data_IF_122615942122
#
_entry.id   IF_122615942122
#
_cell.length_a   1.000
_cell.length_b   1.000
_cell.length_c   1.000
_cell.angle_alpha   90.00
_cell.angle_beta   90.00
_cell.angle_gamma   90.00
#
_symmetry.space_group_name_H-M   'P 1'
#
loop_
_entity.id
_entity.type
_entity.pdbx_description
1 polymer ?
#
# COMPACT_ATOMS: atom_id res chain seq x y z
N UNK A 1 48.60 5.31 -11.81
CA UNK A 1 47.71 5.44 -12.02
C UNK A 1 46.54 5.33 -10.82
N UNK A 2 46.02 5.91 -10.29
CA UNK A 2 45.23 5.60 -9.48
C UNK A 2 43.97 3.96 -10.09
N UNK A 3 43.88 3.19 -9.10
CA UNK A 3 43.05 1.72 -9.45
C UNK A 3 41.50 2.79 -8.48
N UNK A 4 40.43 2.51 -9.84
CA UNK A 4 38.93 2.45 -9.95
C UNK A 4 38.79 1.71 -8.75
N UNK A 5 37.71 2.11 -7.30
CA UNK A 5 37.21 1.21 -6.28
C UNK A 5 36.48 0.04 -7.28
N UNK A 6 36.73 -1.05 -6.85
CA UNK A 6 35.69 -2.02 -7.32
C UNK A 6 34.52 -1.80 -6.74
N UNK A 7 33.56 -2.06 -7.78
CA UNK A 7 32.42 -1.94 -7.20
C UNK A 7 32.16 -3.40 -6.31
N UNK A 8 31.24 -3.14 -5.09
CA UNK A 8 31.40 -4.50 -4.59
C UNK A 8 30.33 -5.31 -5.55
N UNK A 9 30.21 -6.82 -6.07
CA UNK A 9 29.47 -7.14 -6.82
C UNK A 9 28.32 -7.96 -5.69
N UNK A 10 26.95 -8.25 -6.44
CA UNK A 10 26.06 -8.31 -5.29
C UNK A 10 26.18 -9.30 -4.46
N UNK A 11 26.43 -8.90 -2.99
CA UNK A 11 27.10 -9.77 -2.19
C UNK A 11 25.69 -10.40 -1.68
N UNK A 12 26.51 -12.19 -1.75
CA UNK A 12 25.29 -13.28 -1.41
C UNK A 12 24.85 -13.16 0.27
N UNK A 13 23.32 -13.14 0.23
CA UNK A 13 22.49 -13.08 1.30
C UNK A 13 23.08 -13.32 2.49
N UNK A 14 23.54 -12.67 3.23
CA UNK A 14 23.89 -13.17 4.64
C UNK A 14 23.79 -14.27 5.24
N UNK A 15 23.55 -14.97 6.37
CA UNK A 15 23.33 -16.71 7.00
C UNK A 15 21.93 -16.25 7.40
N UNK A 16 21.39 -14.57 7.79
CA UNK A 16 20.60 -14.40 9.03
C UNK A 16 18.98 -14.08 7.60
N UNK A 17 19.43 -13.39 6.60
CA UNK A 17 18.75 -13.33 5.47
C UNK A 17 18.36 -14.55 4.85
N UNK A 18 18.94 -15.30 4.72
CA UNK A 18 19.29 -17.01 3.93
C UNK A 18 18.24 -18.26 5.22
N UNK A 19 18.33 -17.84 6.43
CA UNK A 19 17.61 -18.26 7.70
C UNK A 19 16.38 -17.90 7.48
N UNK A 20 16.18 -16.52 7.06
CA UNK A 20 15.19 -15.75 7.14
C UNK A 20 13.96 -15.98 6.34
N UNK A 21 14.62 -15.99 5.02
CA UNK A 21 14.04 -16.83 4.03
C UNK A 21 13.52 -18.53 3.87
N UNK A 22 14.45 -18.83 4.54
CA UNK A 22 13.77 -20.53 4.32
C UNK A 22 12.64 -20.45 5.43
N UNK A 23 12.85 -19.72 6.59
CA UNK A 23 11.64 -19.58 7.80
C UNK A 23 10.14 -18.99 6.65
N UNK A 24 10.37 -18.27 6.00
CA UNK A 24 9.26 -17.49 5.04
C UNK A 24 9.16 -18.88 3.81
N UNK A 25 9.51 -19.31 3.79
CA UNK A 25 9.60 -20.60 2.48
C UNK A 25 8.61 -22.01 3.52
N UNK A 26 8.90 -22.22 4.48
CA UNK A 26 8.58 -22.92 5.78
C UNK A 26 6.88 -22.83 5.85
N UNK A 27 6.91 -21.62 5.97
CA UNK A 27 5.12 -21.08 6.27
C UNK A 27 4.38 -21.64 5.52
N UNK A 28 3.19 -22.05 6.38
CA UNK A 28 2.28 -22.46 5.53
C UNK A 28 1.28 -21.45 5.15
N UNK A 29 0.81 -21.83 3.58
CA UNK A 29 0.07 -20.45 3.17
C UNK A 29 -1.41 -20.53 4.01
N UNK A 30 -1.41 -19.26 4.64
CA UNK A 30 -2.64 -19.27 5.02
C UNK A 30 -3.77 -19.08 4.11
N UNK A 31 -4.04 -19.75 3.63
CA UNK A 31 -5.79 -19.55 2.26
C UNK A 31 -6.65 -18.90 3.12
N UNK A 32 -7.21 -17.87 2.77
CA UNK A 32 -8.65 -17.49 3.89
C UNK A 32 -9.76 -18.88 3.85
N UNK A 33 -9.22 -19.28 4.75
CA UNK A 33 -10.78 -19.97 5.14
C UNK A 33 -11.74 -18.79 5.26
N UNK A 34 -12.95 -18.97 4.62
CA UNK A 34 -14.52 -18.21 4.77
C UNK A 34 -14.43 -17.32 3.47
N UNK A 35 -15.72 -17.32 3.63
CA UNK A 35 -16.37 -16.12 2.46
C UNK A 35 -15.89 -14.71 2.44
N UNK A 36 -15.17 -14.30 3.86
CA UNK A 36 -14.96 -12.86 3.31
C UNK A 36 -13.46 -13.07 2.88
N UNK A 37 -13.60 -11.86 1.98
CA UNK A 37 -12.05 -11.72 1.35
C UNK A 37 -11.56 -10.94 2.79
N UNK A 38 -9.65 -11.12 2.41
CA UNK A 38 -8.89 -10.34 3.29
C UNK A 38 -8.85 -8.79 3.15
N UNK A 39 -8.29 -8.03 3.85
CA UNK A 39 -8.72 -6.45 3.91
C UNK A 39 -7.42 -5.84 4.42
N UNK A 40 -7.48 -4.55 3.29
CA UNK A 40 -6.10 -4.36 2.87
C UNK A 40 -6.56 -2.51 2.81
N UNK A 41 -6.04 -1.79 3.74
CA UNK A 41 -6.04 -0.18 3.74
C UNK A 41 -4.73 0.50 3.19
N UNK A 42 -5.24 0.42 1.85
CA UNK A 42 -4.02 1.83 1.15
C UNK A 42 -3.97 3.02 1.01
N UNK A 43 -3.10 3.25 2.49
CA UNK A 43 -2.99 4.77 2.24
C UNK A 43 -2.24 5.71 1.48
N UNK A 44 -2.87 7.04 1.53
CA UNK A 44 -1.64 7.72 0.23
C UNK A 44 -1.77 9.29 0.72
N UNK A 45 -0.58 9.92 0.90
CA UNK A 45 -0.40 11.55 1.34
C UNK A 45 -0.61 12.04 -0.16
N UNK A 46 -1.64 12.78 0.19
CA UNK A 46 -2.48 13.46 -1.08
C UNK A 46 -1.79 15.15 -0.84
N UNK A 47 -0.53 15.47 -0.02
CA UNK A 47 -0.28 16.73 -0.01
C UNK A 47 0.24 17.45 -1.27
N UNK A 48 0.29 18.87 -1.54
CA UNK A 48 1.08 19.30 -2.35
C UNK A 48 2.27 19.47 -2.47
N UNK A 49 3.06 19.08 -1.62
CA UNK A 49 4.50 18.54 -2.09
C UNK A 49 4.61 17.03 -2.88
N UNK A 50 3.51 16.06 -2.78
CA UNK A 50 3.44 15.59 -3.77
C UNK A 50 3.48 15.48 -4.98
N UNK A 51 2.27 16.53 -5.25
CA UNK A 51 2.04 16.96 -6.62
C UNK A 51 3.34 16.71 -7.94
N UNK A 52 4.10 16.96 -7.95
CA UNK A 52 5.39 16.41 -9.10
C UNK A 52 5.11 15.18 -9.33
N UNK A 53 5.23 14.51 -8.61
CA UNK A 53 5.16 13.16 -8.75
C UNK A 53 3.57 12.68 -8.72
N UNK A 54 2.71 13.33 -8.51
CA UNK A 54 1.25 12.88 -8.38
C UNK A 54 0.25 11.90 -8.96
N UNK A 55 0.28 12.68 -10.24
CA UNK A 55 -0.07 11.82 -11.66
C UNK A 55 0.71 10.62 -12.06
N UNK A 56 1.76 10.66 -11.70
CA UNK A 56 2.73 9.32 -11.84
C UNK A 56 2.34 8.27 -11.63
N UNK A 57 2.21 8.40 -9.90
CA UNK A 57 1.86 7.87 -9.02
C UNK A 57 0.65 7.00 -9.01
N UNK A 58 -0.74 8.06 -9.23
CA UNK A 58 -2.13 7.82 -9.51
C UNK A 58 -2.41 6.88 -11.15
N UNK A 59 -1.11 7.28 -12.45
CA UNK A 59 -1.38 6.52 -13.27
C UNK A 59 -0.93 4.56 -12.78
N UNK A 60 0.13 4.70 -12.68
CA UNK A 60 0.73 3.59 -12.18
C UNK A 60 -0.11 2.47 -10.80
N UNK A 61 -0.75 3.24 -10.30
CA UNK A 61 -1.43 2.54 -8.94
C UNK A 61 -2.73 2.42 -9.44
N UNK A 62 -3.46 3.07 -10.31
CA UNK A 62 -4.14 2.49 -11.38
C UNK A 62 -4.25 1.62 -12.07
N UNK A 63 -3.34 1.36 -13.04
CA UNK A 63 -2.64 0.40 -14.13
C UNK A 63 -2.58 -0.86 -13.11
N UNK A 64 -2.28 -0.83 -11.69
CA UNK A 64 -1.68 -1.84 -10.94
C UNK A 64 -3.34 -2.61 -10.75
N UNK A 65 -4.06 -1.56 -10.24
CA UNK A 65 -5.43 -2.00 -9.91
C UNK A 65 -6.81 -2.92 -10.89
N UNK A 66 -5.96 -2.37 -12.22
CA UNK A 66 -6.83 -2.73 -13.28
C UNK A 66 -6.42 -3.90 -13.46
N UNK A 67 -4.85 -4.24 -13.75
CA UNK A 67 -3.94 -5.34 -13.93
C UNK A 67 -5.09 -6.59 -13.22
N UNK A 68 -4.93 -5.91 -11.62
CA UNK A 68 -5.57 -6.97 -11.24
C UNK A 68 -6.78 -7.73 -10.59
N UNK A 69 -7.66 -6.84 -11.32
CA UNK A 69 -9.15 -7.37 -12.10
C UNK A 69 -9.56 -7.17 -10.31
N UNK A 70 -9.93 -8.33 -9.68
CA UNK A 70 -10.55 -8.94 -8.69
C UNK A 70 -9.91 -8.73 -7.66
N UNK A 71 -8.59 -8.29 -7.57
CA UNK A 71 -8.16 -7.82 -6.36
C UNK A 71 -7.57 -9.17 -5.77
N UNK A 72 -7.89 -10.54 -6.20
CA UNK A 72 -6.99 -11.86 -5.83
C UNK A 72 -8.10 -12.12 -4.70
N UNK A 73 -9.50 -11.54 -4.77
CA UNK A 73 -10.11 -11.70 -3.13
C UNK A 73 -9.76 -10.88 -2.23
N UNK A 74 -9.24 -9.86 -2.41
CA UNK A 74 -8.70 -8.61 -0.89
C UNK A 74 -9.78 -7.62 -1.37
N UNK A 75 -10.10 -7.12 -0.24
CA UNK A 75 -11.06 -5.68 -0.08
C UNK A 75 -10.26 -4.74 -0.24
N UNK A 76 -10.33 -3.44 -0.72
CA UNK A 76 -9.29 -2.70 -0.69
C UNK A 76 -9.82 -1.32 0.03
N UNK A 77 -9.39 -0.49 1.02
CA UNK A 77 -10.08 0.54 1.32
C UNK A 77 -8.65 1.53 0.92
N UNK A 78 -8.92 2.10 0.20
CA UNK A 78 -7.99 3.78 -0.18
C UNK A 78 -8.34 4.77 1.11
N UNK A 79 -7.56 4.63 1.35
CA UNK A 79 -7.38 6.57 2.51
C UNK A 79 -6.57 7.28 1.93
N UNK A 80 -6.70 8.80 2.06
CA UNK A 80 -5.94 9.64 1.74
C UNK A 80 -6.53 10.78 3.03
N UNK A 81 -4.73 11.41 3.05
CA UNK A 81 -5.53 13.06 3.54
C UNK A 81 -4.55 13.84 2.68
N UNK A 82 -5.31 15.16 2.89
CA UNK A 82 -4.51 16.54 2.32
C UNK A 82 -5.24 17.52 3.22
N UNK A 83 -4.75 19.03 2.98
CA UNK A 83 -4.89 20.16 3.49
C UNK A 83 -4.39 19.77 4.75
N UNK A 84 -5.22 20.54 5.82
CA UNK A 84 -4.88 20.47 7.71
C UNK A 84 -5.11 19.63 8.38
N UNK A 85 -6.49 19.31 7.54
CA UNK A 85 -7.73 18.60 8.75
C UNK A 85 -8.43 17.33 7.88
N UNK A 86 -8.43 17.66 6.66
CA UNK A 86 -8.77 16.49 5.49
C UNK A 86 -8.10 14.95 5.68
N UNK A 87 -9.09 14.44 6.30
CA UNK A 87 -8.94 12.73 5.77
C UNK A 87 -10.21 11.47 5.26
N UNK A 88 -10.01 11.32 4.43
CA UNK A 88 -10.82 10.61 3.73
C UNK A 88 -10.55 9.06 3.86
N UNK A 89 -11.39 8.35 3.57
CA UNK A 89 -11.34 6.65 3.18
C UNK A 89 -12.76 6.43 2.00
N UNK A 90 -12.40 5.41 1.75
CA UNK A 90 -13.66 4.58 0.81
C UNK A 90 -13.68 3.60 1.65
N UNK A 91 -15.01 2.92 1.32
CA UNK A 91 -15.25 0.94 1.49
C UNK A 91 -14.41 0.83 1.37
N UNK A 92 -14.62 -0.44 1.80
CA UNK A 92 -13.47 -1.68 1.13
C UNK A 92 -14.13 -2.50 0.19
N UNK A 93 -13.30 -2.10 -1.24
CA UNK A 93 -14.13 -2.15 -2.41
C UNK A 93 -13.21 -3.94 -2.99
N UNK A 94 -13.49 -4.14 -3.55
CA UNK A 94 -12.97 -5.79 -4.34
C UNK A 94 -12.67 -5.46 -5.84
N UNK A 95 -12.87 -4.52 -6.13
CA UNK A 95 -13.62 -4.57 -7.71
C UNK A 95 -11.91 -2.86 -8.07
N UNK A 96 -11.12 -3.58 -8.37
CA UNK A 96 -10.26 -2.47 -9.22
C UNK A 96 -9.96 -1.65 -9.80
N UNK A 97 -10.93 -1.63 -10.69
CA UNK A 97 -11.49 -0.51 -11.54
C UNK A 97 -12.40 0.55 -11.14
N UNK A 98 -12.81 0.52 -9.84
CA UNK A 98 -13.44 1.42 -9.08
C UNK A 98 -12.66 2.21 -8.12
N UNK A 99 -11.49 1.20 -7.55
CA UNK A 99 -10.38 1.52 -7.07
C UNK A 99 -9.34 2.71 -8.16
N UNK A 100 -9.11 2.31 -8.83
CA UNK A 100 -8.68 3.20 -10.02
C UNK A 100 -9.13 4.98 -10.20
N UNK A 101 -10.49 4.54 -10.49
CA UNK A 101 -11.50 5.48 -10.61
C UNK A 101 -11.74 6.57 -9.64
N UNK A 102 -11.54 5.71 -7.90
CA UNK A 102 -11.97 6.54 -7.29
C UNK A 102 -10.47 7.53 -6.67
N UNK A 103 -9.08 6.87 -7.16
CA UNK A 103 -7.95 7.11 -7.04
C UNK A 103 -7.63 8.02 -8.17
N UNK A 104 -8.06 8.43 -9.34
CA UNK A 104 -7.83 9.58 -10.07
C UNK A 104 -8.55 10.45 -10.01
N UNK A 105 -9.81 10.68 -8.97
CA UNK A 105 -10.75 11.47 -8.41
C UNK A 105 -9.79 12.41 -7.24
N UNK A 106 -8.74 11.82 -6.54
CA UNK A 106 -8.22 12.22 -5.22
C UNK A 106 -7.23 13.48 -6.07
N UNK A 107 -6.74 14.85 -5.74
CA UNK A 107 -6.34 15.89 -6.12
C UNK A 107 -5.22 16.35 -5.22
N UNK A 108 -4.08 16.47 -5.16
CA UNK A 108 -3.41 17.11 -4.43
C UNK A 108 -3.61 18.38 -3.76
N UNK A 109 -3.48 18.76 -2.21
CA UNK A 109 -4.13 19.93 -1.69
C UNK A 109 -3.10 20.30 -0.54
N UNK A 110 -2.58 21.73 -0.71
CA UNK A 110 -1.04 21.88 0.65
C UNK A 110 -2.15 21.22 2.30
N UNK A 111 -1.06 21.20 2.71
CA UNK A 111 -1.17 20.82 4.17
C UNK A 111 -0.46 19.73 4.87
N UNK A 112 -0.69 19.34 5.95
CA UNK A 112 0.08 18.69 6.85
C UNK A 112 0.10 17.00 6.42
N UNK A 113 1.50 16.32 6.47
CA UNK A 113 0.96 15.01 6.92
C UNK A 113 0.15 14.31 8.15
N UNK A 114 -0.51 13.46 7.95
CA UNK A 114 -1.37 13.38 8.99
C UNK A 114 -1.48 11.67 9.61
N UNK A 115 -0.09 11.28 9.37
CA UNK A 115 0.14 9.76 9.39
C UNK A 115 -0.37 9.14 10.54
N UNK A 116 -0.41 9.76 11.67
CA UNK A 116 -1.25 9.43 13.09
C UNK A 116 -2.68 8.48 13.17
N UNK A 117 -3.32 9.72 12.12
CA UNK A 117 -4.61 10.11 11.58
C UNK A 117 -5.02 8.26 10.77
N UNK A 118 -4.35 8.15 9.99
CA UNK A 118 -4.25 7.03 9.27
C UNK A 118 -3.86 5.76 10.20
N UNK A 119 -3.22 5.83 11.05
CA UNK A 119 -2.54 4.51 11.95
C UNK A 119 -3.96 4.48 12.74
N UNK A 120 -4.97 5.42 13.65
CA UNK A 120 -6.00 5.54 14.15
C UNK A 120 -7.00 4.78 12.72
N UNK A 121 -7.19 5.94 11.92
CA UNK A 121 -8.32 4.66 11.00
C UNK A 121 -8.14 3.77 10.87
N UNK A 122 -6.72 2.87 10.62
CA UNK A 122 -6.59 1.70 10.43
C UNK A 122 -6.79 0.32 12.22
N UNK A 123 -6.60 1.05 13.10
CA UNK A 123 -6.68 0.68 14.69
C UNK A 123 -8.50 0.45 14.08
N UNK A 124 -9.11 1.62 13.90
CA UNK A 124 -10.74 2.06 14.54
C UNK A 124 -11.33 0.57 13.30
N UNK A 125 -10.47 0.52 11.82
CA UNK A 125 -11.21 -0.40 11.25
C UNK A 125 -10.64 -1.98 11.52
N UNK A 126 -9.63 -2.30 12.32
CA UNK A 126 -9.18 -3.57 12.95
C UNK A 126 -10.25 -3.98 13.87
N UNK A 127 -10.89 -2.90 14.89
CA UNK A 127 -11.27 -3.47 15.78
C UNK A 127 -13.11 -3.53 15.15
N UNK A 128 -13.44 -3.23 14.20
CA UNK A 128 -14.58 -4.22 13.44
C UNK A 128 -14.76 -4.62 12.74
N UNK A 129 -13.52 -5.04 11.88
CA UNK A 129 -12.90 -6.81 11.07
C UNK A 129 -11.75 -6.25 11.11
N UNK A 130 -11.74 -7.66 11.31
CA UNK A 130 -9.45 -7.95 11.16
C UNK A 130 -9.77 -7.50 9.49
N UNK A 131 -8.10 -6.35 9.84
CA UNK A 131 -7.31 -5.85 8.46
C UNK A 131 -6.06 -6.55 8.17
N UNK A 132 -5.87 -7.31 7.61
CA UNK A 132 -4.61 -7.78 7.42
C UNK A 132 -3.58 -7.22 6.85
N UNK A 133 -3.33 -6.06 6.23
CA UNK A 133 -2.04 -5.11 6.14
C UNK A 133 -2.64 -3.44 5.73
N UNK A 134 -1.57 -2.51 6.24
CA UNK A 134 -2.26 -1.29 6.05
C UNK A 134 -0.67 -0.97 5.00
N UNK A 135 -0.60 -0.16 4.05
CA UNK A 135 0.35 0.16 3.00
C UNK A 135 0.59 1.51 2.61
#
# INVERSE_FOLDING_TARGET
MPRLPVRPGPTAPTADVAAFLDTVARMPVVRPSGARPGRLIFAVDATASRQPSWDRACALTGEMFLATGDLGGIAVSLAYWRGHLEFAATPFLTDGAELARRMATVSCLGGQTQILRALRHALDETRRARVGALV
#
